data_IF_079878225911
#
_entry.id   IF_079878225911
#
_cell.length_a   1.000
_cell.length_b   1.000
_cell.length_c   1.000
_cell.angle_alpha   90.00
_cell.angle_beta   90.00
_cell.angle_gamma   90.00
#
_symmetry.space_group_name_H-M   'P 1'
#
loop_
_entity.id
_entity.type
_entity.pdbx_description
1 polymer ?
#
# COMPACT_ATOMS: atom_id res chain seq x y z
N UNK A 1 -10.06 9.17 13.09
CA UNK A 1 -8.47 8.62 13.70
C UNK A 1 -7.67 9.07 13.18
N UNK A 2 -8.25 8.64 11.47
CA UNK A 2 -6.73 8.73 10.80
C UNK A 2 -6.00 9.99 10.28
N UNK A 3 -6.39 11.30 10.58
CA UNK A 3 -6.24 12.64 9.94
C UNK A 3 -4.62 12.82 10.18
N UNK A 4 -4.02 12.15 10.90
CA UNK A 4 -2.46 12.31 11.28
C UNK A 4 -1.56 11.76 10.38
N UNK A 5 -2.36 10.54 9.85
CA UNK A 5 -1.30 9.79 8.61
C UNK A 5 -1.82 9.93 7.37
N UNK A 6 -2.79 10.66 6.95
CA UNK A 6 -3.34 11.40 5.47
C UNK A 6 -1.46 11.52 4.83
N UNK A 7 -0.92 12.90 5.25
CA UNK A 7 0.63 13.13 4.79
C UNK A 7 1.10 11.97 4.20
N UNK A 8 1.57 10.66 4.84
CA UNK A 8 1.96 9.76 5.25
C UNK A 8 1.85 8.76 4.15
N UNK A 9 0.25 8.59 3.79
CA UNK A 9 -0.76 7.91 3.37
C UNK A 9 -0.30 8.40 1.56
N UNK A 10 -0.31 9.68 1.37
CA UNK A 10 0.12 10.53 0.04
C UNK A 10 1.56 10.75 0.07
N UNK A 11 2.51 10.69 0.76
CA UNK A 11 3.68 10.10 0.54
C UNK A 11 3.96 8.69 -0.14
N UNK A 12 3.21 7.97 0.08
CA UNK A 12 3.32 6.28 -0.11
C UNK A 12 2.71 6.28 -1.45
N UNK A 13 2.60 7.10 -2.15
CA UNK A 13 1.68 7.05 -3.16
C UNK A 13 0.64 6.64 -3.84
N UNK A 14 -0.16 7.20 -2.44
CA UNK A 14 -1.99 6.82 -2.41
C UNK A 14 -2.72 7.65 -3.53
N UNK A 15 -3.57 7.85 -4.23
CA UNK A 15 -4.48 8.87 -4.60
C UNK A 15 -5.18 9.66 -3.96
N UNK A 16 -5.52 11.30 -4.08
CA UNK A 16 -5.98 11.85 -2.82
C UNK A 16 -7.25 11.57 -2.10
N UNK A 17 -7.94 11.16 -3.18
CA UNK A 17 -9.30 10.75 -2.93
C UNK A 17 -8.99 9.24 -1.61
N UNK A 18 -8.04 8.71 -1.66
CA UNK A 18 -8.24 7.53 -0.68
C UNK A 18 -7.29 7.41 -0.09
N UNK A 19 -6.54 8.61 0.16
CA UNK A 19 -5.83 9.22 1.67
C UNK A 19 -6.19 8.69 2.70
N UNK A 20 -7.40 9.20 2.95
CA UNK A 20 -7.79 9.00 4.22
C UNK A 20 -8.46 7.53 4.52
N UNK A 21 -8.86 6.51 3.80
CA UNK A 21 -9.33 5.73 4.34
C UNK A 21 -7.41 4.70 4.54
N UNK A 22 -6.69 4.73 3.35
CA UNK A 22 -5.57 4.29 3.87
C UNK A 22 -4.65 4.57 5.58
N UNK A 23 -4.80 6.19 5.61
CA UNK A 23 -4.94 6.93 6.90
C UNK A 23 -5.38 6.42 7.82
N UNK A 24 -6.86 6.00 7.65
CA UNK A 24 -7.77 5.24 9.10
C UNK A 24 -6.96 4.00 9.36
N UNK A 25 -6.75 3.36 8.14
CA UNK A 25 -6.63 2.01 8.43
C UNK A 25 -5.14 1.99 8.97
N UNK A 26 -3.79 2.35 8.40
CA UNK A 26 -2.21 2.69 9.41
C UNK A 26 -2.57 3.32 10.72
N UNK A 27 -3.51 4.36 11.24
CA UNK A 27 -4.16 4.57 12.46
C UNK A 27 -4.66 3.18 13.05
N UNK A 28 -5.43 2.74 12.82
CA UNK A 28 -6.02 1.45 13.25
C UNK A 28 -4.89 0.58 13.54
N UNK A 29 -3.85 0.11 12.89
CA UNK A 29 -2.87 -0.69 12.90
C UNK A 29 -2.00 -0.37 14.28
N UNK A 30 -1.74 1.20 14.06
CA UNK A 30 -0.87 1.21 14.83
C UNK A 30 -0.67 1.46 16.65
N UNK A 31 -2.60 1.97 16.65
CA UNK A 31 -3.01 2.01 18.00
C UNK A 31 -3.78 0.93 18.59
N UNK A 32 -4.16 0.08 17.67
CA UNK A 32 -4.65 -1.14 17.64
C UNK A 32 -4.24 -2.59 17.61
N UNK A 33 -4.21 -2.75 16.04
CA UNK A 33 -3.53 -4.31 14.99
C UNK A 33 -3.83 -4.45 14.27
N UNK A 34 -2.80 -4.74 13.64
CA UNK A 34 -2.58 -5.11 12.59
C UNK A 34 -4.20 -6.07 11.59
N UNK A 35 -4.34 -6.69 12.56
CA UNK A 35 -5.83 -7.62 12.40
C UNK A 35 -7.13 -6.79 12.33
N UNK A 36 -7.47 -6.08 13.08
CA UNK A 36 -8.46 -5.27 13.02
C UNK A 36 -8.65 -4.46 11.81
N UNK A 37 -7.30 -3.55 11.31
CA UNK A 37 -7.03 -3.31 9.99
C UNK A 37 -7.39 -3.67 8.76
N UNK A 38 -7.00 -4.93 9.06
CA UNK A 38 -7.05 -6.11 8.25
C UNK A 38 -8.46 -6.71 7.55
N UNK A 39 -9.10 -6.37 8.33
CA UNK A 39 -10.87 -6.17 8.30
C UNK A 39 -11.43 -5.33 7.69
N UNK A 40 -11.16 -4.00 8.40
CA UNK A 40 -11.38 -2.75 7.30
C UNK A 40 -11.18 -2.78 6.25
N UNK A 41 -9.76 -2.96 5.68
CA UNK A 41 -9.26 -3.34 4.47
C UNK A 41 -9.78 -4.34 3.42
N UNK A 42 -10.55 -5.24 3.93
CA UNK A 42 -11.20 -5.97 3.33
C UNK A 42 -12.73 -5.67 2.73
N UNK A 43 -12.73 -4.33 3.15
CA UNK A 43 -13.98 -3.87 2.91
C UNK A 43 -13.89 -2.44 1.69
N UNK A 44 -12.28 -2.21 1.04
CA UNK A 44 -11.76 -1.12 0.40
C UNK A 44 -11.64 -2.13 -0.77
N UNK A 45 -12.36 -1.77 -1.77
CA UNK A 45 -11.62 -2.01 -3.16
C UNK A 45 -10.60 -1.59 -3.94
N UNK A 46 -10.73 -0.11 -3.71
CA UNK A 46 -9.42 0.61 -4.38
C UNK A 46 -8.74 1.06 -3.18
N UNK A 47 -7.12 1.20 -3.68
CA UNK A 47 -5.95 0.93 -2.88
C UNK A 47 -5.23 -0.03 -2.30
N UNK A 48 -6.19 -1.07 -2.23
CA UNK A 48 -6.08 -2.41 -2.03
C UNK A 48 -4.41 -2.88 -1.60
N UNK A 49 -3.76 -2.65 -2.66
CA UNK A 49 -2.39 -3.33 -2.61
C UNK A 49 -1.60 -2.56 -1.55
N UNK A 50 -1.46 -1.13 -1.90
CA UNK A 50 -0.20 -0.21 -1.30
C UNK A 50 -0.79 -0.32 0.27
N UNK A 51 -2.33 -0.18 0.77
CA UNK A 51 -2.81 -0.50 2.16
C UNK A 51 -2.04 -1.94 2.76
N UNK A 52 -2.06 -3.09 1.85
CA UNK A 52 -1.85 -4.52 2.10
C UNK A 52 -0.25 -4.24 2.93
N UNK A 53 0.87 -4.06 2.05
CA UNK A 53 1.77 -3.29 2.27
C UNK A 53 2.25 -2.68 3.30
N UNK A 54 1.56 -1.41 3.68
CA UNK A 54 1.29 -0.85 4.49
C UNK A 54 0.84 -1.43 5.72
N UNK A 55 0.26 -2.36 5.67
CA UNK A 55 -0.14 -3.13 6.93
C UNK A 55 0.49 -4.29 7.37
N UNK A 56 1.18 -5.07 6.69
CA UNK A 56 2.18 -5.89 6.42
C UNK A 56 3.45 -5.99 7.42
N UNK A 57 2.81 -5.98 8.76
CA UNK A 57 3.81 -5.83 9.88
C UNK A 57 3.35 -5.72 11.39
N UNK A 58 3.45 -6.34 12.38
CA UNK A 58 3.57 -6.16 13.80
C UNK A 58 3.50 -4.95 14.86
N UNK A 59 3.86 -4.35 14.13
CA UNK A 59 4.39 -2.76 14.55
C UNK A 59 2.95 -1.63 15.28
N UNK A 60 2.50 -2.65 16.64
CA UNK A 60 1.42 -2.20 17.62
C UNK A 60 2.00 -2.03 18.71
N UNK A 61 1.65 -1.31 19.77
CA UNK A 61 1.94 -1.40 21.13
C UNK A 61 1.36 -2.41 21.70
N UNK A 62 0.81 -3.68 21.40
CA UNK A 62 0.70 -5.07 21.91
C UNK A 62 1.70 -5.76 21.77
N UNK A 63 1.99 -6.19 20.22
CA UNK A 63 3.27 -6.91 19.57
C UNK A 63 4.43 -6.14 20.27
N UNK A 64 4.70 -4.74 20.13
CA UNK A 64 5.51 -4.17 21.14
C UNK A 64 5.96 -5.31 22.30
N UNK A 65 4.99 -4.69 22.98
CA UNK A 65 4.90 -5.65 24.79
C UNK A 65 5.05 -7.19 24.96
N UNK A 66 4.50 -8.02 23.59
CA UNK A 66 4.82 -9.67 24.08
C UNK A 66 6.18 -9.72 23.53
N UNK A 67 7.14 -8.55 22.65
CA UNK A 67 8.63 -8.72 22.02
C UNK A 67 9.58 -8.31 23.08
N UNK A 68 8.47 -7.57 23.95
CA UNK A 68 9.77 -7.18 25.60
C UNK A 68 9.66 -8.23 26.70
N UNK A 69 7.93 -8.88 26.75
CA UNK A 69 8.02 -9.79 27.93
C UNK A 69 8.61 -11.16 27.22
N UNK A 70 8.60 -11.34 26.12
CA UNK A 70 9.47 -13.04 25.72
C UNK A 70 10.55 -12.69 25.54
N UNK A 71 11.51 -11.46 25.22
CA UNK A 71 12.74 -11.33 24.99
C UNK A 71 13.55 -10.93 26.54
N UNK A 72 12.54 -10.53 27.39
CA UNK A 72 13.15 -10.35 28.96
C UNK A 72 12.75 -11.83 29.83
N UNK A 73 11.97 -12.83 29.17
CA UNK A 73 12.10 -13.84 30.12
C UNK A 73 13.17 -14.97 29.53
N UNK A 74 13.77 -14.82 27.93
CA UNK A 74 14.50 -15.50 27.29
C UNK A 74 16.21 -15.01 28.03
N UNK A 75 16.03 -13.79 28.20
CA UNK A 75 17.32 -13.08 28.71
C UNK A 75 16.96 -12.19 29.53
N UNK A 76 16.65 -12.52 30.39
CA UNK A 76 16.75 -11.63 32.14
C UNK A 76 17.52 -10.03 32.22
N UNK A 77 19.05 -10.86 31.53
CA UNK A 77 20.13 -9.87 32.15
C UNK A 77 20.07 -9.03 31.07
N UNK A 78 19.27 -8.93 29.61
CA UNK A 78 19.61 -8.09 28.79
C UNK A 78 18.17 -7.30 29.01
N UNK A 79 17.48 -7.17 29.93
CA UNK A 79 16.53 -6.06 30.03
C UNK A 79 16.65 -5.24 29.88
N UNK A 80 17.73 -4.02 30.30
CA UNK A 80 17.95 -2.96 30.06
C UNK A 80 17.94 -2.43 28.60
N UNK A 81 18.73 -3.13 27.77
CA UNK A 81 19.17 -3.05 26.73
C UNK A 81 17.74 -3.71 25.97
N UNK A 82 17.00 -4.51 25.97
CA UNK A 82 15.79 -4.82 25.17
C UNK A 82 14.89 -3.40 25.24
N UNK A 83 14.08 -3.19 26.71
CA UNK A 83 13.37 -1.84 26.61
C UNK A 83 13.86 -0.56 25.76
N UNK A 84 15.09 -0.67 26.17
CA UNK A 84 15.80 0.78 25.64
C UNK A 84 15.53 1.12 24.03
N UNK A 85 15.63 -0.07 23.61
CA UNK A 85 15.79 -0.44 21.92
C UNK A 85 14.09 -0.52 21.46
N UNK A 86 13.59 -1.03 22.33
CA UNK A 86 12.26 -1.57 21.91
C UNK A 86 11.37 -0.25 21.15
N UNK A 87 10.90 0.68 21.62
CA UNK A 87 10.75 1.97 20.99
C UNK A 87 11.24 1.98 19.76
N UNK A 88 12.43 2.13 19.36
CA UNK A 88 13.19 2.44 18.19
C UNK A 88 12.93 1.74 17.19
N UNK A 89 12.82 -0.20 17.67
CA UNK A 89 12.34 -1.17 16.94
C UNK A 89 11.37 -0.77 16.27
N UNK A 90 10.41 -0.51 17.45
CA UNK A 90 9.14 -0.60 16.51
C UNK A 90 8.61 0.64 15.41
N UNK A 91 9.48 1.70 15.49
CA UNK A 91 9.22 2.72 14.43
C UNK A 91 10.25 2.34 13.00
N UNK A 92 11.03 1.61 13.70
CA UNK A 92 11.58 1.34 12.18
C UNK A 92 11.05 0.07 11.97
N UNK A 93 10.27 -0.75 12.46
CA UNK A 93 9.38 -2.14 11.48
C UNK A 93 8.05 -1.07 10.94
N UNK A 94 7.57 -0.33 11.51
CA UNK A 94 6.96 0.46 10.64
C UNK A 94 7.08 1.18 9.19
N UNK A 95 7.98 2.19 9.35
CA UNK A 95 9.19 2.42 8.37
C UNK A 95 9.70 1.46 7.24
N UNK A 96 9.63 0.19 7.86
CA UNK A 96 9.77 -0.41 7.06
C UNK A 96 8.70 -1.42 5.79
N UNK A 97 7.49 -1.27 6.57
CA UNK A 97 6.39 -1.74 6.02
C UNK A 97 6.05 -0.58 5.21
N UNK A 98 5.85 1.11 5.36
CA UNK A 98 5.49 1.88 4.65
C UNK A 98 6.83 2.02 3.45
N UNK A 99 8.10 1.89 3.30
CA UNK A 99 9.08 1.51 2.61
C UNK A 99 8.58 0.68 1.17
N UNK A 100 8.37 -0.65 2.10
CA UNK A 100 7.43 -1.68 0.82
C UNK A 100 6.23 -1.50 0.45
N UNK A 101 5.44 -0.57 1.06
CA UNK A 101 4.24 0.00 0.30
C UNK A 101 4.91 0.97 -0.89
N UNK A 102 5.65 1.83 -0.71
CA UNK A 102 6.02 2.90 -1.77
C UNK A 102 6.74 1.92 -3.05
N UNK A 103 7.19 1.03 -2.83
CA UNK A 103 8.40 0.26 -3.57
C UNK A 103 6.83 -0.32 -4.11
N UNK A 104 5.77 -0.61 -3.60
CA UNK A 104 4.42 -1.45 -3.92
C UNK A 104 4.10 -0.48 -5.47
N UNK A 105 3.64 0.79 -4.78
CA UNK A 105 2.75 1.93 -5.46
C UNK A 105 3.63 2.39 -6.74
N UNK A 106 5.35 2.23 -6.47
CA UNK A 106 5.75 2.87 -7.93
C UNK A 106 5.53 1.34 -9.04
N UNK A 107 5.86 0.33 -8.92
CA UNK A 107 5.24 -0.95 -9.83
C UNK A 107 3.64 -0.80 -10.13
N UNK A 108 3.04 -0.26 -9.10
CA UNK A 108 1.67 -0.56 -9.76
C UNK A 108 0.88 0.79 -10.53
N UNK A 109 1.72 1.81 -10.31
CA UNK A 109 1.60 2.92 -11.49
C UNK A 109 2.32 2.91 -12.46
N UNK A 110 3.48 1.91 -12.46
CA UNK A 110 3.84 1.67 -14.19
C UNK A 110 2.82 0.46 -14.83
N UNK A 111 2.28 -0.07 -13.56
CA UNK A 111 1.34 -1.45 -14.73
C UNK A 111 -0.08 -0.81 -15.66
N UNK A 112 -0.45 0.01 -14.52
CA UNK A 112 -1.29 0.88 -14.54
C UNK A 112 -1.49 1.67 -15.47
N UNK A 113 -0.11 2.69 -16.15
CA UNK A 113 0.46 2.90 -17.05
C UNK A 113 0.27 2.00 -18.34
N UNK A 114 1.14 0.99 -18.03
CA UNK A 114 1.36 -0.09 -19.29
C UNK A 114 -0.03 -0.47 -19.74
N UNK A 115 -1.15 -0.94 -19.20
CA UNK A 115 -2.50 -1.09 -19.57
C UNK A 115 -3.34 -0.21 -20.44
N UNK A 116 -2.92 1.26 -19.38
CA UNK A 116 -3.52 2.40 -20.78
C UNK A 116 -3.09 2.56 -21.79
N UNK A 117 -1.09 1.83 -22.61
CA UNK A 117 -0.95 2.56 -23.49
C UNK A 117 -1.69 1.04 -24.55
N UNK A 118 -1.62 -0.07 -23.29
CA UNK A 118 -2.15 -1.24 -24.68
C UNK A 118 -3.44 -1.05 -24.82
N UNK A 119 -4.19 -0.13 -23.67
CA UNK A 119 -6.06 -0.12 -24.57
C UNK A 119 -5.81 1.14 -25.60
N UNK A 120 -5.17 2.01 -25.45
CA UNK A 120 -5.06 2.56 -26.86
C UNK A 120 -4.29 2.49 -27.77
N UNK A 121 -3.31 1.86 -27.83
CA UNK A 121 -2.99 0.61 -28.87
C UNK A 121 -3.64 -0.07 -29.23
N UNK A 122 -4.55 -0.56 -28.61
CA UNK A 122 -5.87 -1.53 -28.95
C UNK A 122 -6.87 -0.87 -29.73
N UNK A 123 -7.45 0.48 -29.23
CA UNK A 123 -7.92 1.89 -29.98
C UNK A 123 -7.58 1.76 -31.42
N UNK A 124 -6.11 2.40 -30.94
CA UNK A 124 -5.53 2.79 -32.35
C UNK A 124 -5.48 1.24 -33.86
N UNK A 125 -5.23 0.26 -33.09
CA UNK A 125 -5.10 -0.73 -34.23
C UNK A 125 -6.89 -1.02 -34.87
N UNK A 126 -7.90 -0.82 -33.82
CA UNK A 126 -9.30 -0.80 -34.44
C UNK A 126 -9.43 0.45 -35.04
N UNK A 127 -9.17 1.63 -35.16
CA UNK A 127 -9.71 2.43 -35.94
C UNK A 127 -8.74 2.11 -37.73
N UNK A 128 -7.31 1.63 -37.07
CA UNK A 128 -6.56 1.60 -38.72
C UNK A 128 -7.28 0.48 -39.78
N UNK A 129 -7.86 -0.45 -38.97
CA UNK A 129 -8.83 -1.39 -39.62
C UNK A 129 -10.49 -0.39 -39.89
N UNK A 130 -10.73 0.40 -39.63
CA UNK A 130 -11.89 0.97 -39.85
C UNK A 130 -11.57 1.83 -40.74
N UNK A 131 -10.80 2.78 -41.06
CA UNK A 131 -10.76 3.39 -41.93
C UNK A 131 -10.07 2.93 -43.18
N UNK A 132 -9.61 1.71 -43.17
CA UNK A 132 -8.74 0.92 -44.54
C UNK A 132 -9.90 0.51 -45.28
N UNK A 133 -11.21 0.27 -44.67
CA UNK A 133 -12.27 -0.06 -45.19
C UNK A 133 -13.11 0.62 -45.75
N UNK A 134 -13.03 1.97 -45.43
CA UNK A 134 -13.68 2.95 -46.07
C UNK A 134 -12.79 3.38 -47.52
N UNK A 135 -12.04 3.40 -47.99
CA UNK A 135 -11.56 3.73 -48.66
C UNK A 135 -11.47 3.04 -49.90
N UNK A 136 -11.99 1.80 -50.25
CA UNK A 136 -11.82 0.59 -51.09
C UNK A 136 -13.26 0.45 -51.59
N UNK A 137 -14.25 1.72 -51.36
CA UNK A 137 -15.47 1.31 -52.26
C UNK A 137 -15.74 2.38 -53.35
N UNK A 138 -14.85 3.13 -53.87
CA UNK A 138 -14.90 4.42 -54.72
C UNK A 138 -14.35 4.23 -56.25
N UNK A 139 -14.23 3.42 -56.93
CA UNK A 139 -13.79 2.96 -57.96
C UNK A 139 -13.70 1.54 -58.87
N UNK A 140 -15.33 1.70 -59.49
CA UNK A 140 -15.79 0.43 -60.51
C UNK A 140 -16.81 1.03 -61.24
N UNK A 141 -16.56 1.72 -62.56
CA UNK A 141 -17.45 1.43 -63.80
C UNK A 141 -16.83 -0.03 -64.23
#
# INVERSE_FOLDING_TARGET
>A
MGYIFIPLAWVMGVEWEQCQDVAKLVGLKTMVNEFVAYQELGVLKRAEAIATYALCGFSNPGSLGILIGSLTSLCPSQRPIITEVAFRAFIAGSAVCFMTACIAAVELNTTSALANYTTEAGILLTEDQYTNNETNTTILP
#
